data_IF_307401173928
#
_entry.id   IF_307401173928
#
_cell.length_a   1.000
_cell.length_b   1.000
_cell.length_c   1.000
_cell.angle_alpha   90.00
_cell.angle_beta   90.00
_cell.angle_gamma   90.00
#
_symmetry.space_group_name_H-M   'P 1'
#
loop_
_entity.id
_entity.type
_entity.pdbx_description
1 polymer ?
#
# COMPACT_ATOMS: atom_id res chain seq x y z
N UNK A 1 2.16 8.88 -17.70
CA UNK A 1 2.29 7.71 -17.09
C UNK A 1 1.53 7.76 -15.61
N UNK A 2 0.26 7.48 -14.99
CA UNK A 2 -0.17 7.96 -13.92
C UNK A 2 1.17 7.36 -13.08
N UNK A 3 1.29 8.13 -11.67
CA UNK A 3 2.74 8.25 -10.76
C UNK A 3 1.70 6.82 -10.16
N UNK A 4 2.91 6.08 -9.79
CA UNK A 4 2.35 5.13 -8.39
C UNK A 4 2.80 5.06 -7.57
N UNK A 5 2.36 4.69 -6.18
CA UNK A 5 3.10 4.52 -4.81
C UNK A 5 4.13 3.78 -4.69
N UNK A 6 5.89 4.26 -4.59
CA UNK A 6 6.32 3.08 -4.79
C UNK A 6 7.04 3.19 -2.91
N UNK A 7 7.66 2.18 -2.52
CA UNK A 7 8.49 2.06 -1.35
C UNK A 7 10.18 1.69 -2.31
N UNK A 8 10.94 2.63 -1.45
CA UNK A 8 12.58 2.90 -1.68
C UNK A 8 13.17 2.57 -0.12
N UNK A 9 14.04 1.52 -0.33
CA UNK A 9 14.79 1.24 1.05
C UNK A 9 16.07 0.92 0.73
N UNK A 10 17.31 1.65 1.13
CA UNK A 10 18.59 1.13 1.37
C UNK A 10 19.43 0.92 2.96
N UNK A 11 20.62 0.54 2.93
CA UNK A 11 20.63 -0.40 4.11
C UNK A 11 22.18 0.44 4.11
N UNK A 12 22.20 1.68 5.82
CA UNK A 12 23.89 1.78 5.90
C UNK A 12 24.90 1.27 5.88
N UNK A 13 25.96 2.09 6.43
CA UNK A 13 27.19 0.78 7.28
C UNK A 13 27.09 0.29 8.55
N UNK A 14 25.85 0.65 8.96
CA UNK A 14 26.08 0.75 10.36
C UNK A 14 24.84 -0.86 10.46
N UNK A 15 24.20 -1.16 9.41
CA UNK A 15 23.38 -2.08 9.06
C UNK A 15 21.86 -2.04 9.18
N UNK A 16 21.14 -0.18 9.33
CA UNK A 16 20.27 0.27 9.42
C UNK A 16 19.62 -0.01 8.01
N UNK A 17 17.98 -0.07 8.50
CA UNK A 17 17.54 0.02 6.86
C UNK A 17 16.75 1.43 6.72
N UNK A 18 17.14 1.80 6.24
CA UNK A 18 15.77 3.80 6.14
C UNK A 18 15.05 2.86 4.40
N UNK A 19 13.71 4.02 5.11
CA UNK A 19 12.59 3.28 4.28
C UNK A 19 11.40 4.68 4.19
N UNK A 20 11.65 4.76 2.85
CA UNK A 20 10.54 6.25 2.50
C UNK A 20 9.10 5.96 1.23
N UNK A 21 7.88 6.11 1.41
CA UNK A 21 7.12 5.54 0.54
C UNK A 21 6.64 6.88 -0.30
N UNK A 22 7.34 7.10 -1.74
CA UNK A 22 7.10 8.12 -2.84
C UNK A 22 6.27 7.80 -3.68
N UNK A 23 5.42 8.90 -4.55
CA UNK A 23 4.84 8.16 -5.70
C UNK A 23 5.48 9.28 -6.90
N UNK A 24 5.95 8.13 -7.67
CA UNK A 24 6.54 8.45 -8.92
C UNK A 24 5.87 7.71 -10.32
N UNK A 25 6.33 8.60 -11.34
CA UNK A 25 6.05 7.86 -12.38
C UNK A 25 7.15 7.39 -12.92
N UNK A 26 8.51 6.55 -12.86
CA UNK A 26 9.17 6.64 -13.28
C UNK A 26 9.80 5.26 -12.38
N UNK A 27 11.27 4.51 -12.26
CA UNK A 27 11.65 4.03 -10.97
C UNK A 27 13.11 4.90 -10.89
N UNK A 28 13.13 5.49 -12.07
CA UNK A 28 14.69 6.98 -11.39
C UNK A 28 13.98 8.02 -10.79
N UNK A 29 13.17 8.21 -11.02
CA UNK A 29 11.92 9.60 -10.08
C UNK A 29 11.54 8.95 -8.74
N UNK A 30 11.36 7.44 -8.69
CA UNK A 30 10.59 7.07 -7.34
C UNK A 30 12.45 7.06 -6.80
N UNK A 31 13.86 6.59 -7.35
CA UNK A 31 14.66 7.08 -6.43
C UNK A 31 15.62 8.49 -5.82
N UNK A 32 15.03 9.09 -6.76
CA UNK A 32 15.10 10.85 -6.98
C UNK A 32 14.30 11.20 -5.68
N UNK A 33 12.76 11.39 -6.03
CA UNK A 33 12.36 11.50 -4.42
C UNK A 33 12.65 11.01 -2.79
N UNK A 34 13.16 9.59 -3.11
CA UNK A 34 13.50 8.49 -2.11
C UNK A 34 14.86 9.50 -1.64
N UNK A 35 15.35 10.33 -2.24
CA UNK A 35 16.64 10.70 -1.83
C UNK A 35 16.82 11.71 -1.60
N UNK A 36 16.07 12.45 -2.04
CA UNK A 36 15.28 13.89 -0.93
C UNK A 36 15.03 13.72 -0.15
N UNK A 37 13.81 12.26 0.18
CA UNK A 37 13.45 12.57 1.41
C UNK A 37 14.52 12.16 2.61
N UNK A 38 15.19 10.93 2.15
CA UNK A 38 15.72 10.71 3.26
C UNK A 38 17.25 12.04 3.57
N UNK A 39 17.24 12.71 3.15
CA UNK A 39 18.06 14.07 2.76
C UNK A 39 17.63 14.92 3.71
N UNK A 40 16.51 15.14 3.66
CA UNK A 40 15.88 16.42 4.79
C UNK A 40 15.70 15.67 5.77
N UNK A 41 15.72 14.14 6.69
CA UNK A 41 15.83 13.58 7.30
C UNK A 41 16.96 13.40 8.69
N UNK A 42 17.37 14.30 9.96
CA UNK A 42 18.50 14.28 10.59
C UNK A 42 19.31 13.07 11.18
N UNK A 43 18.59 11.97 10.77
CA UNK A 43 19.39 10.70 11.13
C UNK A 43 19.50 9.75 10.32
N UNK A 44 19.53 10.28 8.92
CA UNK A 44 19.81 9.04 7.74
C UNK A 44 20.94 10.13 7.28
N UNK A 45 22.32 8.82 7.22
CA UNK A 45 23.34 9.39 7.01
C UNK A 45 23.30 9.43 5.34
N UNK A 46 24.67 9.71 4.66
CA UNK A 46 24.36 10.02 3.25
C UNK A 46 24.46 7.92 2.34
N UNK A 47 23.24 8.71 1.62
CA UNK A 47 23.60 7.32 0.75
C UNK A 47 25.03 7.12 0.17
N UNK A 48 25.50 6.04 0.42
CA UNK A 48 26.55 5.67 -0.21
C UNK A 48 26.79 5.53 -1.65
N UNK A 49 27.78 5.78 -2.43
CA UNK A 49 27.18 6.01 -4.06
C UNK A 49 27.31 4.40 -4.49
N UNK A 50 27.69 3.46 -4.03
CA UNK A 50 27.11 1.74 -4.08
C UNK A 50 26.53 0.93 -3.10
N UNK A 51 25.62 1.92 -2.75
CA UNK A 51 24.70 0.95 -1.74
C UNK A 51 23.57 0.58 -2.92
N UNK A 52 22.96 -0.61 -2.58
CA UNK A 52 21.82 -1.21 -3.28
C UNK A 52 20.60 -0.48 -2.68
N UNK A 53 20.06 -0.06 -3.85
CA UNK A 53 18.69 0.21 -3.34
C UNK A 53 17.61 -0.72 -3.66
N UNK A 54 16.43 -0.89 -3.44
CA UNK A 54 15.52 -1.45 -3.38
C UNK A 54 14.32 -0.93 -3.44
N UNK A 55 13.45 -0.95 -4.30
CA UNK A 55 12.47 -0.49 -5.24
C UNK A 55 11.23 -1.28 -5.07
N UNK A 56 10.59 -1.32 -4.03
CA UNK A 56 9.49 -2.27 -4.36
C UNK A 56 7.99 -1.09 -4.73
N UNK A 57 7.48 -1.55 -6.15
CA UNK A 57 6.34 -0.42 -6.54
C UNK A 57 5.22 -1.14 -6.55
N UNK A 58 4.54 -0.79 -5.74
CA UNK A 58 2.62 -0.92 -4.83
C UNK A 58 1.95 -0.52 -6.09
N UNK A 59 0.49 -1.17 -6.77
CA UNK A 59 -0.35 -0.43 -7.28
C UNK A 59 -0.96 0.47 -6.76
N UNK A 60 -1.37 1.43 -7.55
CA UNK A 60 -2.26 2.22 -7.10
C UNK A 60 -3.44 1.69 -6.11
N UNK A 61 -2.95 2.16 -4.82
CA UNK A 61 -4.35 1.68 -3.83
C UNK A 61 -5.40 2.41 -3.67
N UNK A 62 -6.49 2.03 -4.28
CA UNK A 62 -7.80 2.64 -3.84
C UNK A 62 -8.28 2.28 -2.65
N UNK A 63 -8.28 3.62 -1.56
CA UNK A 63 -9.16 3.57 -0.68
C UNK A 63 -10.91 3.34 -0.41
N UNK A 64 -11.76 2.29 -0.18
CA UNK A 64 -13.04 2.64 0.24
C UNK A 64 -13.48 2.62 1.54
N UNK A 65 -13.68 3.93 1.99
CA UNK A 65 -14.68 3.94 3.93
C UNK A 65 -15.90 3.32 3.28
N UNK A 66 -16.23 2.46 4.40
CA UNK A 66 -17.52 1.52 4.55
C UNK A 66 -17.60 1.28 6.13
N UNK A 67 -19.07 1.71 6.49
CA UNK A 67 -19.42 1.24 7.77
C UNK A 67 -20.03 0.13 8.29
N UNK A 68 -19.39 -0.51 9.42
CA UNK A 68 -20.36 -1.99 9.62
C UNK A 68 -21.64 -1.99 9.45
N UNK A 69 -22.15 -1.11 9.59
CA UNK A 69 -23.77 -1.06 9.57
C UNK A 69 -23.87 -1.02 7.47
N UNK A 70 -23.30 -0.38 6.87
CA UNK A 70 -23.33 -0.75 5.67
C UNK A 70 -23.42 -1.94 5.14
N UNK A 71 -22.09 -2.43 5.21
CA UNK A 71 -21.96 -4.17 4.95
C UNK A 71 -23.04 -5.11 5.54
N UNK A 72 -23.29 -4.74 7.00
CA UNK A 72 -24.74 -5.88 7.47
C UNK A 72 -25.65 -5.59 6.68
N UNK A 73 -26.13 -4.55 6.04
CA UNK A 73 -27.59 -4.28 5.13
C UNK A 73 -27.17 -4.65 4.10
N UNK A 74 -26.14 -4.79 3.34
CA UNK A 74 -25.78 -5.26 1.94
C UNK A 74 -25.96 -7.01 2.41
N UNK A 75 -25.27 -7.48 3.31
CA UNK A 75 -25.59 -9.07 3.79
C UNK A 75 -26.97 -9.57 4.05
N UNK A 76 -27.50 -8.51 4.36
CA UNK A 76 -28.81 -8.78 4.58
C UNK A 76 -30.12 -8.89 3.43
N UNK A 77 -29.54 -7.52 2.53
CA UNK A 77 -30.60 -7.20 1.30
C UNK A 77 -30.89 -8.59 0.15
N UNK A 78 -31.97 -8.32 -0.09
CA UNK A 78 -32.65 -9.00 -1.03
C UNK A 78 -31.40 -9.49 -2.44
N UNK A 79 -31.31 -10.65 -2.98
CA UNK A 79 -30.25 -11.32 -3.68
C UNK A 79 -31.20 -10.59 -5.05
N UNK A 80 -29.89 -10.27 -5.77
CA UNK A 80 -30.75 -10.47 -7.46
C UNK A 80 -30.46 -11.88 -8.17
N UNK A 81 -29.42 -12.14 -7.73
CA UNK A 81 -29.09 -13.95 -8.83
C UNK A 81 -29.08 -14.73 -7.22
N UNK A 82 -28.81 -16.42 -7.82
CA UNK A 82 -28.43 -17.17 -7.09
C UNK A 82 -27.15 -17.19 -6.87
N UNK A 83 -25.89 -16.73 -7.27
CA UNK A 83 -24.75 -16.50 -6.81
C UNK A 83 -24.55 -15.63 -6.27
N UNK A 84 -25.12 -14.15 -6.54
CA UNK A 84 -25.53 -13.01 -5.10
C UNK A 84 -26.07 -13.33 -4.06
N UNK A 85 -27.06 -14.25 -3.98
CA UNK A 85 -27.40 -14.70 -2.91
C UNK A 85 -26.24 -16.05 -2.10
N UNK A 86 -25.49 -16.42 -2.69
CA UNK A 86 -24.70 -17.40 -1.94
C UNK A 86 -23.98 -16.46 -1.74
N UNK A 87 -23.34 -15.21 -1.94
CA UNK A 87 -22.08 -14.15 -1.66
C UNK A 87 -22.67 -13.35 -0.57
N UNK A 88 -23.68 -13.35 -0.57
CA UNK A 88 -24.42 -12.20 0.36
C UNK A 88 -24.32 -13.26 1.86
N UNK A 89 -24.69 -14.45 1.79
CA UNK A 89 -24.89 -15.61 2.76
C UNK A 89 -23.31 -16.09 3.22
N UNK A 90 -22.61 -15.93 2.49
CA UNK A 90 -21.22 -16.20 2.93
C UNK A 90 -20.80 -15.25 3.72
N UNK A 91 -20.57 -13.87 3.23
CA UNK A 91 -20.19 -12.41 4.17
C UNK A 91 -21.17 -12.73 5.64
N UNK A 92 -22.42 -12.59 5.51
CA UNK A 92 -23.68 -12.91 6.75
C UNK A 92 -22.80 -13.61 7.91
N UNK A 93 -22.50 -15.32 7.25
CA UNK A 93 -21.97 -16.19 7.96
C UNK A 93 -20.60 -15.64 8.46
N UNK A 94 -19.43 -15.22 7.89
CA UNK A 94 -18.64 -14.69 8.44
C UNK A 94 -18.35 -13.10 9.55
N UNK A 95 -19.61 -12.44 9.19
CA UNK A 95 -20.09 -11.43 10.06
C UNK A 95 -20.50 -12.05 11.27
N UNK A 96 -20.75 -12.94 11.37
CA UNK A 96 -21.65 -14.06 12.62
C UNK A 96 -20.90 -14.65 13.79
N UNK A 97 -19.31 -15.05 13.15
CA UNK A 97 -17.77 -15.58 13.40
C UNK A 97 -18.77 -17.05 13.01
N UNK A 98 -19.43 -17.45 12.06
CA UNK A 98 -19.57 -18.74 11.86
C UNK A 98 -18.90 -19.20 10.25
#
# INVERSE_FOLDING_TARGET
MAPTVCTVRFEDAEGTVHTVTVSAASLYEAVGLAVQAFAAQPWTPPIPAAAPLTVEVRPTSVEHRVTMQRVRQWAAATATSPADRLHRQRVGALLAGR
#
